data_IF_724272532680
#
_entry.id   IF_724272532680
#
_cell.length_a   1.000
_cell.length_b   1.000
_cell.length_c   1.000
_cell.angle_alpha   90.00
_cell.angle_beta   90.00
_cell.angle_gamma   90.00
#
_symmetry.space_group_name_H-M   'P 1'
#
loop_
_entity.id
_entity.type
_entity.pdbx_description
1 polymer ?
#
# COMPACT_ATOMS: atom_id res chain seq x y z
N UNK A 1 7.94 6.04 26.77
CA UNK A 1 9.46 6.08 25.99
C UNK A 1 9.72 7.12 24.81
N UNK A 2 10.60 7.68 24.53
CA UNK A 2 11.05 8.43 23.67
C UNK A 2 11.14 8.22 21.74
N UNK A 3 10.62 9.22 20.89
CA UNK A 3 10.33 8.53 19.79
C UNK A 3 11.29 7.83 19.23
N UNK A 4 12.50 8.13 19.69
CA UNK A 4 13.94 6.94 18.76
C UNK A 4 13.69 5.69 19.92
N UNK A 5 13.91 5.38 21.35
CA UNK A 5 13.25 4.55 21.41
C UNK A 5 11.99 3.23 20.73
N UNK A 6 10.99 4.01 20.77
CA UNK A 6 9.69 3.68 20.60
C UNK A 6 10.00 3.27 19.02
N UNK A 7 10.58 3.93 18.03
CA UNK A 7 11.16 3.33 17.23
C UNK A 7 11.97 1.87 17.09
N UNK A 8 12.62 1.85 17.80
CA UNK A 8 13.26 0.80 17.84
C UNK A 8 12.64 -0.47 18.63
N UNK A 9 12.02 -0.27 19.32
CA UNK A 9 11.25 -1.08 20.08
C UNK A 9 10.19 -1.39 19.12
N UNK A 10 9.21 -1.11 18.34
CA UNK A 10 8.10 -1.31 17.17
C UNK A 10 8.75 -1.81 15.82
N UNK A 11 9.98 -1.58 15.71
CA UNK A 11 10.98 -1.68 14.27
C UNK A 11 10.20 -0.65 13.17
N UNK A 12 9.35 0.46 13.79
CA UNK A 12 9.40 1.25 12.28
C UNK A 12 10.11 2.67 12.53
N UNK A 13 10.31 2.97 11.56
CA UNK A 13 10.78 4.10 11.30
C UNK A 13 9.88 5.26 11.64
N UNK A 14 10.73 6.58 12.02
CA UNK A 14 10.21 7.59 12.84
C UNK A 14 9.29 8.18 12.02
N UNK A 15 9.76 8.36 11.22
CA UNK A 15 8.74 8.60 9.81
C UNK A 15 7.40 8.16 9.63
N UNK A 16 7.67 7.06 9.48
CA UNK A 16 6.05 6.19 9.42
C UNK A 16 5.37 6.14 10.89
N UNK A 17 5.87 6.36 11.96
CA UNK A 17 5.59 6.88 13.44
C UNK A 17 4.63 8.14 13.61
N UNK A 18 5.34 8.81 12.67
CA UNK A 18 4.86 10.52 12.83
C UNK A 18 4.03 10.64 11.60
N UNK A 19 3.72 9.61 10.58
CA UNK A 19 2.46 9.62 9.40
C UNK A 19 1.41 9.39 10.48
N UNK A 20 1.71 8.20 11.00
CA UNK A 20 0.55 7.56 11.95
C UNK A 20 -0.02 8.36 12.66
N UNK A 21 0.60 9.25 13.70
CA UNK A 21 0.14 10.50 14.20
C UNK A 21 -0.82 11.13 13.64
N UNK A 22 -0.10 11.92 12.46
CA UNK A 22 -0.98 12.75 11.39
C UNK A 22 -2.50 12.06 11.36
N UNK A 23 -2.18 10.43 10.50
CA UNK A 23 -3.52 9.93 10.21
C UNK A 23 -4.27 9.60 11.65
N UNK A 24 -4.07 10.12 12.66
CA UNK A 24 -4.83 9.72 14.02
C UNK A 24 -5.02 8.71 14.45
N UNK A 25 -3.83 7.22 14.21
CA UNK A 25 -4.08 6.33 14.04
C UNK A 25 -2.76 6.21 15.35
N UNK A 26 -2.30 7.47 15.52
CA UNK A 26 -1.77 7.24 16.79
C UNK A 26 -1.77 8.23 17.53
N UNK A 27 -1.80 8.02 18.94
CA UNK A 27 -2.10 9.25 19.50
C UNK A 27 -0.93 9.26 21.23
N UNK A 28 -0.09 9.72 21.10
CA UNK A 28 0.75 9.30 22.51
C UNK A 28 0.83 10.47 23.43
N UNK A 29 0.73 10.38 24.77
CA UNK A 29 0.99 11.25 25.98
C UNK A 29 1.94 12.52 25.46
N UNK A 30 1.25 13.53 25.84
CA UNK A 30 2.62 14.47 26.11
C UNK A 30 2.73 14.80 27.64
N UNK A 31 3.78 15.02 27.44
CA UNK A 31 4.47 15.68 28.98
C UNK A 31 4.46 17.20 29.30
N UNK A 32 4.67 17.56 30.25
CA UNK A 32 4.01 19.28 30.66
C UNK A 32 5.26 19.72 29.75
N UNK A 33 5.63 19.46 29.43
CA UNK A 33 7.14 20.00 28.73
C UNK A 33 7.14 20.15 27.36
N UNK A 34 5.46 19.45 26.61
CA UNK A 34 5.36 19.11 25.80
C UNK A 34 5.60 17.97 24.46
N UNK A 35 7.04 17.72 24.86
CA UNK A 35 7.58 16.14 24.17
C UNK A 35 6.38 15.16 24.47
N UNK A 36 6.39 13.98 23.09
CA UNK A 36 5.98 13.33 23.10
C UNK A 36 6.19 12.13 24.02
N UNK A 37 5.60 11.17 24.68
CA UNK A 37 5.68 9.80 25.01
C UNK A 37 4.75 8.57 24.95
N UNK A 38 5.41 7.85 24.61
CA UNK A 38 4.94 6.35 24.35
C UNK A 38 5.10 5.27 25.19
N UNK A 39 3.93 4.65 25.10
CA UNK A 39 4.26 3.60 26.23
C UNK A 39 3.88 2.51 25.75
N UNK A 40 3.25 1.43 26.58
CA UNK A 40 2.76 -0.17 25.83
C UNK A 40 2.23 -0.61 24.83
N UNK A 41 0.72 0.79 24.93
CA UNK A 41 0.03 0.46 24.65
C UNK A 41 0.32 1.17 23.31
N UNK A 42 0.93 1.86 23.09
CA UNK A 42 1.25 2.53 21.74
C UNK A 42 2.25 1.61 20.89
N UNK A 43 2.55 0.51 21.50
CA UNK A 43 3.48 -0.62 21.08
C UNK A 43 2.70 -1.32 20.36
N UNK A 44 1.09 -1.83 21.29
CA UNK A 44 -0.11 -2.84 20.64
C UNK A 44 -0.40 -1.51 19.56
N UNK A 45 -0.93 -0.76 19.73
CA UNK A 45 -1.32 0.05 18.31
C UNK A 45 -0.62 -0.19 17.45
N UNK A 46 0.55 0.04 17.86
CA UNK A 46 1.29 0.24 16.03
C UNK A 46 1.70 -1.16 15.82
N UNK A 47 1.56 -2.67 16.28
CA UNK A 47 1.29 -3.84 16.01
C UNK A 47 -0.07 -3.77 15.38
N UNK A 48 -0.82 -3.43 15.51
CA UNK A 48 -2.48 -3.61 15.06
C UNK A 48 -2.20 -2.92 13.23
N UNK A 49 -1.80 -1.42 13.67
CA UNK A 49 -1.72 -0.80 12.26
C UNK A 49 -0.78 -1.94 11.30
N UNK A 50 0.40 -1.87 11.74
CA UNK A 50 0.95 -3.17 11.23
C UNK A 50 0.55 -4.28 10.24
N UNK A 51 -0.14 -4.92 10.85
CA UNK A 51 -1.19 -6.02 10.42
C UNK A 51 -1.94 -5.53 9.37
N UNK A 52 -2.99 -4.45 10.04
CA UNK A 52 -4.21 -3.74 9.12
C UNK A 52 -3.53 -3.93 7.72
N UNK A 53 -2.06 -2.72 8.22
CA UNK A 53 -1.63 -2.44 6.46
C UNK A 53 -1.11 -3.98 5.83
N UNK A 54 -0.61 -4.91 6.48
CA UNK A 54 -0.11 -5.96 5.83
C UNK A 54 -1.42 -6.76 4.93
N UNK A 55 -2.42 -6.57 5.40
CA UNK A 55 -3.43 -6.86 5.24
C UNK A 55 -4.19 -6.00 3.79
N UNK A 56 -3.55 -5.29 3.56
CA UNK A 56 -3.92 -4.18 2.55
C UNK A 56 -4.78 -3.56 2.59
N UNK A 57 -5.34 -2.92 4.02
CA UNK A 57 -6.02 -2.07 3.98
C UNK A 57 -5.41 -0.39 4.24
N UNK A 58 -6.06 0.50 4.09
CA UNK A 58 -5.52 1.99 3.97
C UNK A 58 -5.84 2.79 5.30
N UNK A 59 -5.24 3.90 6.06
CA UNK A 59 -5.04 4.06 6.88
C UNK A 59 -6.80 4.55 7.41
N UNK A 60 -7.94 5.23 6.39
CA UNK A 60 -9.03 5.62 6.39
C UNK A 60 -9.62 4.08 7.42
N UNK A 61 -9.84 3.24 6.81
CA UNK A 61 -10.53 2.02 7.14
C UNK A 61 -9.68 1.17 8.25
N UNK A 62 -7.98 1.58 8.58
CA UNK A 62 -7.69 1.12 9.97
C UNK A 62 -8.00 2.31 11.03
N UNK A 63 -8.21 3.21 10.94
CA UNK A 63 -8.52 4.44 11.68
C UNK A 63 -9.70 4.14 12.44
N UNK A 64 -11.07 3.08 12.03
CA UNK A 64 -12.26 3.10 12.10
C UNK A 64 -12.03 1.59 12.53
N UNK A 65 -11.45 0.49 12.60
CA UNK A 65 -11.03 -0.79 13.02
C UNK A 65 -10.04 -0.92 14.14
N UNK A 66 -9.57 0.09 14.17
CA UNK A 66 -8.28 -0.30 15.58
C UNK A 66 -9.07 -0.04 16.78
N UNK A 67 -10.08 1.04 17.12
CA UNK A 67 -10.40 0.62 18.24
C UNK A 67 -11.06 -0.52 18.61
N UNK A 68 -11.37 -1.39 17.80
CA UNK A 68 -12.07 -2.64 17.82
C UNK A 68 -10.97 -3.52 17.85
N UNK A 69 -9.76 -3.48 18.40
CA UNK A 69 -8.79 -4.68 17.88
C UNK A 69 -8.37 -4.49 19.95
N UNK A 70 -8.38 -5.65 19.90
CA UNK A 70 -7.52 -6.12 21.65
C UNK A 70 -6.43 -7.05 21.47
N UNK A 71 -5.10 -6.70 22.65
CA UNK A 71 -4.18 -7.56 22.80
C UNK A 71 -4.62 -8.77 23.26
N UNK A 72 -5.11 -10.12 22.93
CA UNK A 72 -4.86 -11.06 23.97
C UNK A 72 -3.59 -11.92 24.19
N UNK A 73 -2.62 -10.81 23.85
CA UNK A 73 -0.81 -11.60 24.54
C UNK A 73 -0.38 -11.44 23.15
N UNK A 74 -0.11 -12.34 22.10
CA UNK A 74 0.80 -12.01 21.04
C UNK A 74 -0.12 -11.99 19.67
N UNK A 75 -1.27 -11.79 20.00
CA UNK A 75 -2.55 -11.84 18.63
C UNK A 75 -3.66 -10.81 18.64
N UNK A 76 -3.60 -9.77 18.03
CA UNK A 76 -4.77 -8.79 17.98
C UNK A 76 -5.50 -9.11 17.72
N UNK A 77 -6.69 -9.58 17.97
CA UNK A 77 -7.89 -9.89 17.35
C UNK A 77 -9.14 -9.00 17.44
N UNK A 78 -10.06 -8.81 16.54
CA UNK A 78 -11.33 -8.09 16.73
C UNK A 78 -12.40 -8.29 17.47
N UNK A 79 -12.43 -7.67 18.59
CA UNK A 79 -13.49 -7.29 19.55
C UNK A 79 -14.87 -7.05 19.26
N UNK A 80 -14.98 -6.10 17.96
CA UNK A 80 -16.33 -5.56 17.99
C UNK A 80 -16.62 -6.45 16.96
N UNK A 81 -17.94 -7.20 17.15
CA UNK A 81 -19.20 -7.63 16.04
C UNK A 81 -18.97 -6.66 14.73
N UNK A 82 -19.02 -5.31 14.94
CA UNK A 82 -19.50 -4.25 14.04
C UNK A 82 -18.57 -4.28 13.01
N UNK A 83 -16.95 -4.70 13.46
CA UNK A 83 -16.23 -4.92 12.39
C UNK A 83 -16.36 -5.90 11.30
N UNK A 84 -17.53 -6.80 11.47
CA UNK A 84 -17.19 -7.79 10.85
C UNK A 84 -17.66 -7.59 9.04
N UNK A 85 -18.96 -6.32 9.17
CA UNK A 85 -19.15 -5.77 7.73
C UNK A 85 -17.82 -5.52 7.15
N UNK A 86 -16.94 -4.26 7.80
CA UNK A 86 -16.76 -3.47 7.08
C UNK A 86 -14.98 -4.30 6.36
N UNK A 87 -14.54 -5.89 7.48
CA UNK A 87 -13.40 -6.57 7.28
C UNK A 87 -14.36 -7.21 5.95
N UNK A 88 -15.58 -7.54 5.39
CA UNK A 88 -15.64 -8.38 4.39
C UNK A 88 -15.99 -7.21 3.24
N UNK A 89 -16.09 -6.09 3.57
CA UNK A 89 -16.31 -5.20 2.25
C UNK A 89 -14.64 -5.10 1.54
N UNK A 90 -13.85 -4.85 3.07
CA UNK A 90 -12.09 -4.62 2.29
C UNK A 90 -11.87 -6.03 1.68
N UNK A 91 -12.16 -7.21 1.69
CA UNK A 91 -12.00 -8.22 1.62
C UNK A 91 -12.11 -8.60 -0.01
N UNK A 92 -13.91 -7.88 -0.02
CA UNK A 92 -14.37 -7.91 -2.13
C UNK A 92 -13.96 -7.07 -2.62
N UNK A 93 -13.27 -5.69 -2.14
CA UNK A 93 -12.12 -5.06 -2.59
C UNK A 93 -11.22 -5.58 -3.20
N UNK A 94 -10.39 -6.23 -2.47
CA UNK A 94 -9.35 -7.02 -2.84
C UNK A 94 -9.54 -7.87 -3.50
N UNK A 95 -10.60 -9.19 -3.42
CA UNK A 95 -10.85 -9.86 -4.24
C UNK A 95 -11.09 -9.29 -5.60
N UNK A 96 -11.56 -8.10 -5.95
CA UNK A 96 -12.01 -7.25 -7.28
C UNK A 96 -11.02 -6.94 -7.59
N UNK A 97 -9.87 -6.99 -7.01
CA UNK A 97 -8.88 -5.62 -7.66
C UNK A 97 -7.63 -6.96 -8.22
N UNK A 98 -7.84 -8.26 -7.63
CA UNK A 98 -7.27 -9.22 -7.69
C UNK A 98 -7.82 -10.31 -8.78
N UNK A 99 -8.66 -9.83 -9.44
CA UNK A 99 -9.52 -10.52 -10.71
C UNK A 99 -9.13 -9.52 -12.08
N UNK A 100 -8.91 -8.16 -11.70
CA UNK A 100 -8.72 -7.64 -12.80
C UNK A 100 -7.20 -7.38 -13.19
N UNK A 101 -6.62 -7.54 -12.11
CA UNK A 101 -4.64 -8.37 -12.09
C UNK A 101 -4.59 -9.54 -12.86
N UNK A 102 -5.45 -10.24 -12.59
CA UNK A 102 -5.42 -11.55 -13.24
C UNK A 102 -6.22 -11.41 -14.77
N UNK A 103 -7.00 -10.80 -15.10
CA UNK A 103 -7.23 -11.06 -16.03
C UNK A 103 -6.37 -9.93 -17.09
N UNK A 104 -5.46 -8.85 -16.25
CA UNK A 104 -4.39 -8.03 -17.50
C UNK A 104 -3.59 -9.13 -17.35
N UNK A 105 -2.98 -9.78 -16.77
CA UNK A 105 -2.07 -10.73 -17.15
C UNK A 105 -2.41 -11.63 -18.10
N UNK A 106 -3.81 -12.19 -18.39
CA UNK A 106 -4.55 -13.31 -19.75
C UNK A 106 -4.05 -12.54 -20.53
N UNK A 107 -4.45 -11.12 -20.58
CA UNK A 107 -4.48 -10.05 -21.70
C UNK A 107 -2.62 -10.46 -22.36
N UNK A 108 -1.97 -9.94 -21.56
CA UNK A 108 -0.29 -10.35 -21.45
C UNK A 108 -0.01 -11.51 -22.20
N UNK A 109 -0.42 -12.57 -21.59
CA UNK A 109 -0.34 -13.93 -21.95
C UNK A 109 -0.14 -14.18 -23.51
N UNK A 110 -2.01 -13.60 -23.81
CA UNK A 110 -2.27 -13.98 -25.17
C UNK A 110 -1.46 -13.11 -26.17
N UNK A 111 -0.90 -12.05 -25.72
CA UNK A 111 -0.35 -11.11 -26.46
C UNK A 111 1.44 -11.92 -27.00
N UNK A 112 2.45 -12.32 -25.78
CA UNK A 112 3.16 -13.05 -25.50
C UNK A 112 2.85 -13.94 -26.56
N UNK A 113 1.97 -14.78 -26.89
CA UNK A 113 1.61 -16.26 -27.21
C UNK A 113 1.47 -15.87 -29.35
N UNK A 114 0.86 -14.45 -29.50
CA UNK A 114 0.83 -14.26 -30.97
C UNK A 114 2.12 -13.46 -31.20
N UNK A 115 3.07 -12.82 -30.80
CA UNK A 115 4.50 -12.02 -30.78
C UNK A 115 5.21 -13.64 -31.11
N UNK A 116 5.16 -14.73 -30.25
CA UNK A 116 6.37 -15.87 -30.49
C UNK A 116 5.49 -16.85 -31.55
N UNK A 117 4.40 -16.86 -31.85
CA UNK A 117 3.97 -17.40 -33.36
C UNK A 117 4.13 -16.38 -34.64
N UNK A 118 4.26 -15.38 -34.53
CA UNK A 118 4.52 -14.56 -35.41
C UNK A 118 6.32 -14.53 -35.86
N UNK A 119 7.25 -15.24 -34.78
CA UNK A 119 8.46 -15.16 -35.04
C UNK A 119 9.64 -13.79 -34.82
N UNK A 120 8.65 -12.89 -34.02
CA UNK A 120 9.31 -11.71 -33.80
C UNK A 120 10.30 -11.97 -32.85
N UNK A 121 11.86 -11.84 -32.88
CA UNK A 121 12.53 -11.53 -31.99
C UNK A 121 12.81 -10.64 -31.22
N UNK A 122 13.56 -10.62 -29.73
CA UNK A 122 13.41 -9.72 -29.04
C UNK A 122 14.08 -8.66 -29.67
N UNK A 123 15.11 -8.58 -30.05
CA UNK A 123 15.87 -7.59 -31.37
C UNK A 123 15.01 -6.82 -32.08
N UNK A 124 14.08 -7.78 -32.92
CA UNK A 124 13.74 -6.75 -33.74
C UNK A 124 12.03 -5.89 -33.23
N UNK A 125 11.97 -6.62 -31.91
CA UNK A 125 10.54 -6.11 -31.22
C UNK A 125 11.69 -5.07 -30.30
N UNK A 126 12.04 -4.74 -30.26
CA UNK A 126 13.16 -3.87 -30.00
C UNK A 126 13.02 -2.70 -30.87
N UNK A 127 13.63 -3.29 -31.65
CA UNK A 127 14.05 -1.91 -33.14
C UNK A 127 12.92 -1.41 -33.06
N UNK A 128 11.51 -2.17 -33.39
CA UNK A 128 10.21 -1.50 -34.11
C UNK A 128 9.76 -0.64 -32.97
N UNK A 129 10.42 -0.49 -31.40
CA UNK A 129 9.99 0.31 -30.40
C UNK A 129 10.42 1.84 -30.50
N UNK A 130 11.95 1.31 -30.61
CA UNK A 130 13.03 2.72 -30.69
C UNK A 130 12.36 3.04 -32.26
N UNK A 131 12.32 2.51 -33.50
CA UNK A 131 11.58 3.78 -34.40
C UNK A 131 10.11 3.97 -34.31
N UNK A 132 9.66 3.67 -33.23
CA UNK A 132 8.22 4.36 -33.03
C UNK A 132 8.42 5.70 -32.39
N UNK A 133 9.61 6.01 -31.23
CA UNK A 133 10.32 6.62 -30.40
C UNK A 133 10.46 7.86 -31.19
N UNK A 134 11.37 7.83 -32.00
CA UNK A 134 12.07 8.67 -32.85
C UNK A 134 11.13 9.39 -33.73
N UNK A 135 9.90 8.62 -34.70
CA UNK A 135 9.05 9.49 -35.48
C UNK A 135 8.32 10.44 -34.65
N UNK A 136 7.77 10.08 -33.21
CA UNK A 136 7.43 11.32 -32.72
C UNK A 136 7.82 12.39 -32.25
N UNK A 137 9.29 12.34 -32.22
CA UNK A 137 10.31 13.58 -31.64
C UNK A 137 10.42 14.45 -33.11
N UNK A 138 9.87 13.96 -34.50
CA UNK A 138 10.42 14.76 -35.22
C UNK A 138 9.15 16.07 -35.24
N UNK A 139 9.52 16.99 -34.94
CA UNK A 139 8.28 18.77 -35.15
C UNK A 139 8.06 18.65 -36.35
N UNK A 140 6.87 19.00 -36.75
CA UNK A 140 6.04 18.80 -38.09
C UNK A 140 6.50 20.44 -38.70
N UNK A 141 7.60 20.32 -39.62
CA UNK A 141 7.74 21.69 -40.21
C UNK A 141 6.82 22.71 -40.97
N UNK A 142 6.05 23.50 -40.05
CA UNK A 142 5.25 24.12 -40.93
C UNK A 142 4.97 24.37 -41.99
N UNK A 143 4.50 24.29 -42.90
CA UNK A 143 4.27 24.57 -44.89
C UNK A 143 4.19 26.20 -44.15
N UNK A 144 4.95 27.30 -45.38
CA UNK A 144 4.50 28.03 -45.42
C UNK A 144 3.07 28.75 -46.21
N UNK A 145 2.45 29.76 -46.34
CA UNK A 145 1.33 30.09 -46.49
C UNK A 145 0.99 29.94 -47.99
#
# INVERSE_FOLDING_TARGET
MRMGEFSRRTGVSQRSLRYYEEQRLLRPARRPSGYREYGEADVVTVRGIRMLLAAGLNTAVIAELLPCMVDEGRILEPACSSMLPDLHRERARIDEAAAALLAARDRLDALIDLTAESGVTDEEAXAVVAGRARRRDHPVAGGPR
#
